data_IF_252846951993
#
_entry.id   IF_252846951993
#
_cell.length_a   1.000
_cell.length_b   1.000
_cell.length_c   1.000
_cell.angle_alpha   90.00
_cell.angle_beta   90.00
_cell.angle_gamma   90.00
#
_symmetry.space_group_name_H-M   'P 1'
#
loop_
_entity.id
_entity.type
_entity.pdbx_description
1 polymer ?
#
# COMPACT_ATOMS: atom_id res chain seq x y z
N UNK A 1 22.76 2.79 -20.46
CA UNK A 1 21.51 1.56 -20.27
C UNK A 1 21.86 0.74 -18.99
N UNK A 2 20.52 0.64 -18.40
CA UNK A 2 21.04 0.39 -16.54
C UNK A 2 20.63 -0.89 -16.39
N UNK A 3 21.10 -2.24 -15.58
CA UNK A 3 21.24 -3.19 -15.68
C UNK A 3 18.90 -3.54 -15.05
N UNK A 4 19.10 -2.58 -14.08
CA UNK A 4 17.78 -2.36 -13.44
C UNK A 4 17.20 -1.04 -13.21
N UNK A 5 15.85 -0.69 -14.15
CA UNK A 5 15.50 0.43 -13.46
C UNK A 5 14.25 0.53 -12.32
N UNK A 6 13.94 0.51 -11.28
CA UNK A 6 13.19 0.68 -10.31
C UNK A 6 12.41 1.60 -10.35
N UNK A 7 11.26 1.04 -10.26
CA UNK A 7 9.83 2.19 -10.69
C UNK A 7 9.05 2.00 -9.01
N UNK A 8 9.14 3.24 -8.48
CA UNK A 8 8.68 3.59 -7.02
C UNK A 8 9.58 3.64 -5.85
N UNK A 9 9.83 4.61 -5.02
CA UNK A 9 10.88 4.57 -4.08
C UNK A 9 10.16 4.15 -2.63
N UNK A 10 9.20 3.41 -2.52
CA UNK A 10 8.28 3.03 -1.75
C UNK A 10 9.66 1.78 -0.77
N UNK A 11 9.21 1.68 0.50
CA UNK A 11 9.64 0.40 1.06
C UNK A 11 10.32 -1.21 0.16
N UNK A 12 9.53 -1.25 -0.70
CA UNK A 12 9.92 -2.44 -2.03
C UNK A 12 10.87 -1.58 -2.64
N UNK A 13 10.47 -0.34 -3.22
CA UNK A 13 11.67 0.38 -4.33
C UNK A 13 13.49 0.55 -3.89
N UNK A 14 13.19 1.06 -2.10
CA UNK A 14 14.65 1.08 -1.53
C UNK A 14 14.67 0.12 -0.96
N UNK A 15 14.14 -1.51 -0.78
CA UNK A 15 15.39 -2.44 -0.78
C UNK A 15 15.56 -2.82 -1.49
N UNK A 16 15.28 -2.58 -2.87
CA UNK A 16 15.32 -2.78 -4.52
C UNK A 16 16.97 -2.08 -5.06
N UNK A 17 16.78 -0.86 -3.96
CA UNK A 17 17.74 -0.17 -4.73
C UNK A 17 19.06 -0.70 -3.61
N UNK A 18 18.77 -1.10 -2.56
CA UNK A 18 19.84 -1.38 -1.56
C UNK A 18 20.92 -2.43 -1.89
N UNK A 19 19.39 -3.95 -2.41
CA UNK A 19 20.29 -4.71 -3.16
C UNK A 19 20.83 -4.61 -4.45
N UNK A 20 20.38 -4.20 -5.28
CA UNK A 20 21.05 -3.55 -6.39
C UNK A 20 22.35 -3.12 -6.64
N UNK A 21 22.61 -2.05 -5.35
CA UNK A 21 24.10 -1.51 -5.22
C UNK A 21 24.49 -2.64 -4.66
N UNK A 22 24.46 -3.16 -3.60
CA UNK A 22 25.26 -4.55 -3.35
C UNK A 22 25.36 -5.66 -3.86
N UNK A 23 24.77 -5.93 -4.84
CA UNK A 23 24.92 -6.55 -5.92
C UNK A 23 26.01 -6.04 -7.37
N UNK A 24 26.33 -4.64 -6.94
CA UNK A 24 27.19 -4.00 -7.97
C UNK A 24 26.50 -4.27 -9.59
N UNK A 25 25.06 -4.17 -9.04
CA UNK A 25 24.33 -3.48 -10.52
C UNK A 25 24.35 -2.08 -10.31
N UNK A 26 24.18 -2.06 -12.03
CA UNK A 26 23.59 -0.79 -12.52
C UNK A 26 21.95 -0.40 -12.35
N UNK A 27 22.09 0.18 -11.12
CA UNK A 27 20.43 0.31 -10.96
C UNK A 27 20.19 2.17 -10.85
N UNK A 28 19.20 1.95 -10.96
CA UNK A 28 18.42 4.06 -10.77
C UNK A 28 17.06 3.61 -10.21
N UNK A 29 16.58 4.59 -9.37
CA UNK A 29 15.03 4.61 -9.20
C UNK A 29 14.46 5.51 -9.46
N UNK A 30 13.57 5.44 -9.92
CA UNK A 30 12.54 6.64 -10.92
C UNK A 30 10.95 6.60 -9.94
N UNK A 31 10.81 8.15 -9.54
CA UNK A 31 9.74 8.24 -8.49
C UNK A 31 9.13 9.82 -8.66
N UNK A 32 8.05 9.97 -9.19
CA UNK A 32 7.46 10.83 -9.50
C UNK A 32 7.13 12.06 -8.43
N UNK A 33 7.34 11.56 -7.27
CA UNK A 33 7.26 12.57 -6.13
C UNK A 33 8.65 13.07 -5.38
N UNK A 34 8.93 14.71 -5.70
CA UNK A 34 10.23 15.15 -5.31
C UNK A 34 10.97 14.11 -3.84
N UNK A 35 10.39 14.42 -3.20
CA UNK A 35 10.61 13.27 -1.66
C UNK A 35 9.52 12.38 -1.36
N UNK A 36 9.39 11.59 -2.39
CA UNK A 36 9.07 10.35 -1.94
C UNK A 36 9.24 9.18 -1.32
N UNK A 37 8.79 8.83 -0.52
CA UNK A 37 9.19 7.31 0.03
C UNK A 37 8.10 6.57 0.01
N UNK A 38 7.19 6.70 -0.37
CA UNK A 38 5.80 6.03 -1.13
C UNK A 38 4.80 5.93 0.29
N UNK A 39 3.76 5.73 0.54
CA UNK A 39 2.73 5.42 1.05
C UNK A 39 3.00 5.56 3.19
N UNK A 40 4.01 4.71 3.14
CA UNK A 40 4.51 4.90 4.42
C UNK A 40 4.70 6.56 5.01
N UNK A 41 5.09 7.61 3.96
CA UNK A 41 5.05 8.63 4.89
C UNK A 41 3.74 9.29 5.59
N UNK A 42 2.96 8.24 5.24
CA UNK A 42 1.40 8.99 5.32
C UNK A 42 0.67 8.39 7.22
N UNK A 43 2.39 7.54 7.55
CA UNK A 43 2.05 7.43 9.16
C UNK A 43 2.40 7.75 10.38
N UNK A 44 1.49 8.18 10.86
CA UNK A 44 2.14 9.10 11.96
C UNK A 44 2.99 8.37 12.88
N UNK A 45 3.14 7.10 12.90
CA UNK A 45 3.76 5.71 14.00
C UNK A 45 4.14 4.58 12.84
N UNK A 46 5.29 4.02 13.04
CA UNK A 46 5.47 2.45 12.57
C UNK A 46 5.99 1.87 13.86
N UNK A 47 5.10 0.74 14.92
CA UNK A 47 5.23 0.02 15.93
C UNK A 47 5.95 -1.62 15.30
N UNK A 48 5.36 -1.93 14.25
CA UNK A 48 5.36 -3.55 13.14
C UNK A 48 6.84 -3.77 12.47
N UNK A 49 7.75 -2.33 12.11
CA UNK A 49 9.26 -2.81 11.90
C UNK A 49 10.21 -3.40 12.60
N UNK A 50 10.54 -4.37 12.51
CA UNK A 50 11.61 -4.83 13.31
C UNK A 50 12.39 -4.29 13.88
N UNK A 51 13.30 -3.56 14.61
CA UNK A 51 14.51 -2.68 14.93
C UNK A 51 14.76 -0.87 14.77
N UNK A 52 13.21 -0.92 14.32
CA UNK A 52 12.56 0.87 14.34
C UNK A 52 11.63 0.85 14.77
N UNK A 53 11.37 0.70 16.51
CA UNK A 53 10.56 0.81 17.15
C UNK A 53 9.95 2.13 17.30
N UNK A 54 8.82 2.87 17.02
CA UNK A 54 8.07 4.21 17.28
C UNK A 54 8.79 5.21 16.45
N UNK A 55 9.42 4.72 15.66
CA UNK A 55 9.27 5.62 14.19
C UNK A 55 8.00 6.33 13.69
N UNK A 56 8.23 7.90 13.28
CA UNK A 56 7.19 8.23 12.10
C UNK A 56 6.95 7.70 10.68
N UNK A 57 6.43 7.28 9.87
CA UNK A 57 6.53 6.66 8.90
C UNK A 57 7.12 7.75 7.92
N UNK A 58 7.22 9.32 7.67
CA UNK A 58 8.24 10.02 7.07
C UNK A 58 9.71 9.19 7.43
N UNK A 59 10.02 10.07 8.84
CA UNK A 59 11.40 9.60 9.18
C UNK A 59 11.79 7.80 9.17
N UNK A 60 11.10 7.28 9.06
CA UNK A 60 11.59 5.48 8.11
C UNK A 60 12.04 5.39 6.94
N UNK A 61 10.70 6.16 6.14
CA UNK A 61 11.35 6.26 4.74
C UNK A 61 12.29 6.96 4.40
N UNK A 62 12.55 7.75 4.72
CA UNK A 62 13.79 9.04 5.22
C UNK A 62 15.49 7.75 5.34
N UNK A 63 15.36 6.81 6.25
CA UNK A 63 16.37 6.12 6.85
C UNK A 63 16.33 5.36 5.86
N UNK A 64 15.23 4.59 5.20
CA UNK A 64 15.75 3.86 4.03
C UNK A 64 16.30 4.44 2.82
N UNK A 65 15.79 5.44 2.55
CA UNK A 65 16.38 6.62 1.34
C UNK A 65 18.06 6.43 1.35
N UNK A 66 18.09 7.10 2.51
CA UNK A 66 19.74 7.12 3.22
C UNK A 66 20.20 6.58 2.92
N UNK A 67 19.61 5.35 3.47
CA UNK A 67 20.64 3.97 3.42
C UNK A 67 20.94 3.20 1.77
N UNK A 68 20.11 4.03 1.02
CA UNK A 68 20.38 3.53 -0.41
C UNK A 68 21.42 4.50 -0.91
N UNK A 69 20.88 5.57 -0.76
CA UNK A 69 21.75 6.73 -1.00
C UNK A 69 23.43 6.63 -0.70
N UNK A 70 23.40 5.88 0.50
CA UNK A 70 25.00 5.99 1.11
C UNK A 70 25.48 4.58 0.55
N UNK A 71 24.24 3.81 -0.32
CA UNK A 71 25.40 2.76 -1.01
C UNK A 71 25.49 3.49 -2.93
N UNK A 72 25.39 4.36 -2.91
CA UNK A 72 25.56 5.00 -3.89
C UNK A 72 24.20 4.87 -5.29
N UNK A 73 22.58 4.48 -4.65
CA UNK A 73 21.59 4.20 -5.06
C UNK A 73 21.40 5.78 -6.05
N UNK A 74 21.28 5.61 -7.09
CA UNK A 74 21.09 6.77 -8.45
C UNK A 74 19.50 7.11 -8.18
N UNK A 75 18.66 8.29 -8.14
CA UNK A 75 17.63 8.95 -8.16
C UNK A 75 17.42 9.59 -9.36
N UNK A 76 16.08 9.42 -9.64
CA UNK A 76 15.86 10.46 -11.10
C UNK A 76 14.36 10.31 -10.24
N UNK A 77 13.76 11.79 -10.66
CA UNK A 77 12.68 12.40 -10.17
C UNK A 77 11.55 12.47 -11.88
N UNK A 78 10.93 11.60 -11.73
CA UNK A 78 9.88 11.43 -13.28
C UNK A 78 8.90 10.53 -13.02
N UNK A 79 8.02 10.92 -13.92
CA UNK A 79 6.73 9.68 -13.90
C UNK A 79 7.30 8.62 -15.16
N UNK A 80 6.95 7.11 -14.82
CA UNK A 80 6.92 6.60 -16.34
C UNK A 80 5.62 6.71 -16.73
N UNK A 81 5.56 6.93 -17.48
CA UNK A 81 4.35 7.16 -18.38
C UNK A 81 4.34 5.71 -19.78
N UNK A 82 5.33 5.23 -20.19
CA UNK A 82 5.03 4.43 -21.10
C UNK A 82 6.08 2.75 -20.81
N UNK A 83 6.20 2.26 -21.15
CA UNK A 83 6.90 0.58 -21.03
C UNK A 83 6.69 -0.04 -22.34
N UNK A 84 8.01 -0.27 -23.14
CA UNK A 84 8.50 -0.69 -24.08
C UNK A 84 9.17 -1.61 -24.11
N UNK A 85 8.95 -3.07 -24.84
CA UNK A 85 9.77 -3.86 -24.71
C UNK A 85 10.59 -3.86 -26.18
N UNK A 86 11.79 -3.94 -26.38
CA UNK A 86 12.81 -4.21 -27.08
C UNK A 86 13.70 -5.64 -27.13
N UNK A 87 14.40 -5.92 -28.34
CA UNK A 87 15.10 -6.61 -27.78
C UNK A 87 16.14 -7.09 -27.16
N UNK A 88 16.25 -7.77 -25.63
CA UNK A 88 16.71 -7.84 -25.12
C UNK A 88 17.02 -6.32 -23.91
N UNK A 89 15.90 -5.92 -23.75
CA UNK A 89 16.19 -4.85 -23.46
C UNK A 89 14.50 -4.04 -22.95
N UNK A 90 14.01 -3.23 -22.13
CA UNK A 90 13.30 -1.91 -21.95
C UNK A 90 13.47 -0.64 -22.07
N UNK A 91 12.51 -0.23 -22.56
CA UNK A 91 12.70 1.26 -22.74
C UNK A 91 11.85 1.91 -22.36
N UNK A 92 12.22 2.88 -21.10
CA UNK A 92 10.72 3.32 -20.27
C UNK A 92 10.40 4.94 -20.30
N UNK A 93 9.69 5.00 -21.06
CA UNK A 93 9.23 6.68 -21.15
C UNK A 93 9.11 7.53 -20.16
N UNK A 94 9.73 8.88 -20.11
CA UNK A 94 9.38 9.75 -18.65
C UNK A 94 8.42 10.47 -19.34
N UNK A 95 7.50 11.36 -18.43
CA UNK A 95 6.98 12.52 -18.99
C UNK A 95 7.45 14.11 -19.29
N UNK A 96 8.76 13.78 -18.87
CA UNK A 96 9.52 14.69 -19.57
C UNK A 96 10.10 14.58 -20.90
N UNK A 97 9.78 13.85 -21.81
CA UNK A 97 10.49 13.63 -23.47
C UNK A 97 11.68 12.98 -22.95
N UNK A 98 11.82 12.02 -21.69
CA UNK A 98 13.34 11.52 -21.40
C UNK A 98 12.76 9.75 -21.47
N UNK A 99 14.04 9.29 -22.01
CA UNK A 99 13.82 7.83 -22.07
C UNK A 99 14.70 7.37 -21.09
N UNK A 100 14.53 6.17 -20.64
CA UNK A 100 15.29 4.94 -20.12
C UNK A 100 15.91 3.98 -20.92
N UNK A 101 16.58 3.35 -20.83
CA UNK A 101 16.58 1.91 -20.85
C UNK A 101 17.72 1.13 -20.47
N UNK A 102 16.57 -0.46 -19.82
CA UNK A 102 17.15 -1.00 -18.82
C UNK A 102 17.05 -2.41 -19.42
N UNK A 103 17.97 -3.52 -18.84
CA UNK A 103 17.84 -4.55 -19.04
C UNK A 103 16.27 -5.44 -18.36
N UNK A 104 16.52 -5.17 -17.26
CA UNK A 104 15.35 -5.31 -16.19
C UNK A 104 14.67 -4.16 -15.64
N UNK A 105 13.38 -4.55 -15.05
CA UNK A 105 12.72 -3.60 -14.43
C UNK A 105 11.93 -4.07 -13.40
N UNK A 106 12.23 -3.29 -12.07
CA UNK A 106 11.07 -4.00 -11.02
C UNK A 106 10.26 -3.04 -10.59
N UNK A 107 9.22 -3.24 -11.05
CA UNK A 107 7.55 -2.51 -11.02
C UNK A 107 7.31 -2.21 -9.04
N UNK A 108 7.49 -1.31 -8.64
CA UNK A 108 7.40 -0.98 -6.89
C UNK A 108 6.57 -0.31 -6.94
N UNK A 109 5.58 0.27 -7.53
CA UNK A 109 4.34 1.04 -7.27
C UNK A 109 3.44 1.84 -6.62
N UNK A 110 3.43 0.65 -5.80
CA UNK A 110 2.51 0.30 -4.58
C UNK A 110 0.75 0.22 -4.21
N UNK A 111 0.33 0.77 -3.95
CA UNK A 111 -1.51 0.81 -4.32
C UNK A 111 -1.85 2.00 -3.71
N UNK A 112 -3.03 2.75 -3.82
CA UNK A 112 -3.48 3.67 -3.48
C UNK A 112 -4.45 3.51 -2.97
N UNK A 113 -5.15 3.93 -1.55
CA UNK A 113 -6.35 4.07 -0.89
C UNK A 113 -7.56 4.56 -1.36
N UNK A 114 -8.63 3.70 -1.58
CA UNK A 114 -9.81 4.18 -2.15
C UNK A 114 -10.45 5.12 -0.66
N UNK A 115 -10.67 6.60 -1.43
CA UNK A 115 -11.18 7.70 -0.28
C UNK A 115 -12.65 7.17 -0.17
N UNK A 116 -13.77 7.56 0.72
CA UNK A 116 -14.65 8.23 1.03
C UNK A 116 -14.92 9.41 0.13
N UNK A 117 -14.26 10.37 0.22
CA UNK A 117 -14.85 11.47 -0.13
C UNK A 117 -15.37 12.63 0.54
N UNK A 118 -15.41 12.11 1.39
CA UNK A 118 -16.29 13.11 2.08
C UNK A 118 -15.53 14.40 2.81
N UNK A 119 -16.06 15.30 3.64
CA UNK A 119 -15.42 16.43 4.41
C UNK A 119 -14.76 15.58 5.94
N UNK A 120 -13.91 16.44 6.09
CA UNK A 120 -12.96 15.69 7.73
C UNK A 120 -12.50 14.43 6.89
N UNK A 121 -12.28 13.72 6.26
CA UNK A 121 -11.19 12.57 5.95
C UNK A 121 -9.95 13.02 5.58
N UNK A 122 -9.79 13.65 4.71
CA UNK A 122 -8.42 14.33 4.41
C UNK A 122 -8.14 15.25 5.93
N UNK A 123 -8.22 15.91 5.93
CA UNK A 123 -8.38 16.69 7.26
C UNK A 123 -7.82 16.33 8.60
N UNK A 124 -8.85 15.45 8.81
CA UNK A 124 -8.31 14.32 10.17
C UNK A 124 -7.49 13.23 10.11
N UNK A 125 -6.55 12.62 8.54
CA UNK A 125 -6.24 11.96 8.37
C UNK A 125 -4.96 12.11 9.24
N UNK A 126 -4.42 10.64 9.67
CA UNK A 126 -3.64 10.48 11.03
C UNK A 126 -3.88 11.14 12.05
N UNK A 127 -4.99 12.02 12.78
CA UNK A 127 -5.52 12.29 13.59
C UNK A 127 -6.86 11.97 13.78
N UNK A 128 -7.12 10.64 13.69
CA UNK A 128 -8.03 10.15 14.05
C UNK A 128 -8.89 8.81 12.60
N UNK A 129 -8.20 9.50 11.50
CA UNK A 129 -8.95 8.84 10.12
C UNK A 129 -7.74 7.68 10.10
N UNK A 130 -7.78 6.57 9.44
CA UNK A 130 -6.73 5.87 9.20
C UNK A 130 -7.63 4.95 7.93
N UNK A 131 -6.36 4.04 7.10
CA UNK A 131 -6.37 3.31 6.22
C UNK A 131 -5.72 1.82 6.97
N UNK A 132 -5.28 1.79 7.70
CA UNK A 132 -4.75 0.47 7.82
C UNK A 132 -5.08 0.59 9.58
N UNK A 133 -5.94 -0.37 9.94
CA UNK A 133 -6.25 -1.03 11.25
C UNK A 133 -5.03 -2.10 11.98
N UNK A 134 -4.61 -2.64 11.28
CA UNK A 134 -2.97 -3.31 11.86
C UNK A 134 -2.12 -2.32 12.03
N UNK A 135 -1.82 -1.13 11.72
CA UNK A 135 -0.59 0.11 11.78
C UNK A 135 -1.26 0.55 12.73
N UNK A 136 -2.64 1.04 13.33
CA UNK A 136 -3.05 2.45 13.78
C UNK A 136 -3.87 1.29 15.04
N UNK A 137 -4.51 0.29 15.31
CA UNK A 137 -5.37 -0.18 15.48
C UNK A 137 -5.19 -0.17 17.29
N UNK A 138 -3.32 0.11 17.92
CA UNK A 138 -3.24 -0.18 18.97
C UNK A 138 -3.43 0.97 19.75
N UNK A 139 -3.55 2.28 19.26
CA UNK A 139 -3.57 3.55 19.29
C UNK A 139 -5.02 3.91 19.90
N UNK A 140 -5.67 3.11 19.61
CA UNK A 140 -7.38 3.11 19.95
C UNK A 140 -7.83 1.69 20.98
N UNK A 141 -6.85 1.41 21.79
CA UNK A 141 -7.11 0.68 22.72
C UNK A 141 -8.25 1.37 23.88
N UNK A 142 -9.43 0.55 24.35
CA UNK A 142 -10.45 1.12 25.22
C UNK A 142 -11.05 2.60 25.15
N UNK A 143 -10.86 2.16 23.41
CA UNK A 143 -11.46 3.61 22.63
C UNK A 143 -12.56 2.96 21.68
N UNK A 144 -13.56 4.15 21.61
CA UNK A 144 -14.75 3.62 20.59
C UNK A 144 -13.83 4.29 18.79
N UNK A 145 -14.42 2.86 18.03
CA UNK A 145 -13.80 3.32 16.67
C UNK A 145 -15.00 2.80 15.52
N UNK A 146 -15.36 3.82 14.63
CA UNK A 146 -15.91 3.16 13.27
C UNK A 146 -14.93 2.45 12.49
N UNK A 147 -15.53 1.41 11.57
CA UNK A 147 -15.00 1.14 10.79
C UNK A 147 -15.76 0.86 9.49
N UNK A 148 -15.23 1.67 8.48
CA UNK A 148 -15.89 2.09 7.04
C UNK A 148 -16.00 1.19 6.69
N UNK A 149 -16.69 0.08 5.15
CA UNK A 149 -16.78 -1.09 4.85
C UNK A 149 -17.62 -2.30 4.51
N UNK A 150 -17.59 -3.65 3.83
CA UNK A 150 -18.44 -4.15 4.05
C UNK A 150 -17.94 -5.41 3.41
N UNK A 151 -16.58 -5.24 2.63
CA UNK A 151 -16.07 -6.74 2.34
C UNK A 151 -14.78 -7.25 3.39
N UNK A 152 -13.94 -8.29 2.61
CA UNK A 152 -13.25 -8.80 3.81
C UNK A 152 -12.43 -8.26 4.44
N UNK A 153 -11.71 -7.04 3.79
CA UNK A 153 -10.87 -6.27 4.80
C UNK A 153 -11.18 -5.48 5.91
N UNK A 154 -12.55 -5.05 5.43
CA UNK A 154 -13.22 -4.51 6.75
C UNK A 154 -13.65 -5.32 7.98
N UNK A 155 -14.25 -6.57 7.65
CA UNK A 155 -14.37 -7.50 8.27
C UNK A 155 -13.59 -7.57 9.12
N UNK A 156 -12.21 -7.85 8.36
CA UNK A 156 -11.25 -8.46 9.08
C UNK A 156 -10.60 -7.25 10.04
N UNK A 157 -10.84 -6.40 9.90
CA UNK A 157 -10.27 -4.87 10.85
C UNK A 157 -11.11 -4.57 11.69
N UNK A 158 -12.50 -4.82 11.62
CA UNK A 158 -13.37 -5.12 12.92
C UNK A 158 -13.27 -6.28 13.48
N UNK A 159 -12.89 -7.22 13.46
CA UNK A 159 -12.42 -8.42 14.09
C UNK A 159 -10.75 -8.17 15.12
N UNK A 160 -9.84 -7.49 14.53
CA UNK A 160 -8.59 -7.17 14.64
C UNK A 160 -8.98 -5.83 15.82
N UNK A 161 -9.67 -5.08 15.84
CA UNK A 161 -10.20 -4.08 16.13
C UNK A 161 -10.55 -4.44 18.15
N UNK A 162 -11.70 -5.35 17.43
CA UNK A 162 -12.75 -5.69 18.66
C UNK A 162 -11.97 -6.17 19.81
N UNK A 163 -10.82 -6.92 19.80
CA UNK A 163 -9.53 -6.90 20.41
C UNK A 163 -8.97 -6.36 21.15
N UNK A 164 -8.97 -4.76 20.64
CA UNK A 164 -8.38 -3.51 21.26
C UNK A 164 -9.23 -2.31 21.64
N UNK A 165 -10.42 -2.20 21.00
CA UNK A 165 -11.25 -1.30 21.09
C UNK A 165 -12.61 -1.60 22.08
N UNK A 166 -12.96 -0.43 22.81
CA UNK A 166 -13.84 -0.97 23.87
C UNK A 166 -15.72 -1.21 22.72
N UNK A 167 -15.47 -0.37 21.75
CA UNK A 167 -16.39 -0.69 20.47
C UNK A 167 -16.07 -0.44 19.47
N UNK A 168 -16.77 -1.09 18.44
CA UNK A 168 -16.05 -1.05 17.10
C UNK A 168 -17.62 -0.83 16.28
N UNK A 169 -18.12 0.67 15.91
CA UNK A 169 -19.06 0.33 14.85
C UNK A 169 -18.85 -0.04 13.12
N UNK A 170 -19.47 -1.32 12.93
CA UNK A 170 -18.70 -1.54 10.95
C UNK A 170 -19.84 -0.77 10.12
N UNK A 171 -19.66 0.16 10.11
CA UNK A 171 -20.45 0.98 9.26
C UNK A 171 -20.67 0.10 7.60
N UNK A 172 -21.73 0.54 6.86
CA UNK A 172 -22.29 -0.68 5.67
C UNK A 172 -23.17 0.40 5.14
N UNK A 173 -22.87 0.78 3.58
CA UNK A 173 -23.87 1.60 2.80
C UNK A 173 -24.97 0.30 2.54
N UNK A 174 -24.91 -0.63 2.32
CA UNK A 174 -25.90 -1.68 1.76
C UNK A 174 -26.11 -2.26 3.10
N UNK A 175 -27.15 -3.09 2.69
CA UNK A 175 -28.65 -3.55 3.71
C UNK A 175 -27.27 -5.01 4.55
N UNK A 176 -26.18 -5.78 3.03
CA UNK A 176 -25.89 -6.45 3.91
C UNK A 176 -24.59 -6.54 2.84
N UNK A 177 -23.26 -7.31 4.33
CA UNK A 177 -21.68 -7.78 3.75
C UNK A 177 -21.63 -8.49 2.42
N UNK A 178 -20.58 -8.07 1.76
CA UNK A 178 -20.16 -8.46 0.43
C UNK A 178 -18.48 -9.76 1.33
N UNK A 179 -18.45 -9.52 2.62
CA UNK A 179 -17.69 -10.31 2.78
C UNK A 179 -17.81 -11.84 3.07
N UNK A 180 -16.82 -12.99 2.80
CA UNK A 180 -17.01 -14.34 3.24
C UNK A 180 -18.11 -14.58 4.03
N UNK A 181 -18.69 -15.65 4.22
CA UNK A 181 -19.54 -16.25 5.28
C UNK A 181 -19.07 -16.69 6.69
N UNK A 182 -17.79 -17.12 6.59
CA UNK A 182 -17.07 -17.60 7.40
C UNK A 182 -16.69 -16.35 8.45
N UNK A 183 -16.52 -14.92 7.75
CA UNK A 183 -16.23 -13.94 8.42
C UNK A 183 -17.30 -12.87 9.22
N UNK A 184 -18.36 -13.23 8.03
CA UNK A 184 -19.69 -12.79 8.61
C UNK A 184 -20.07 -13.62 10.21
N UNK A 185 -20.29 -14.48 10.11
CA UNK A 185 -19.67 -15.24 11.08
C UNK A 185 -19.22 -15.21 12.60
N UNK A 186 -17.84 -15.09 12.30
CA UNK A 186 -16.92 -14.37 13.19
C UNK A 186 -17.35 -12.56 13.72
N UNK A 187 -17.87 -12.17 13.00
CA UNK A 187 -18.24 -10.72 13.50
C UNK A 187 -19.34 -10.49 14.32
N UNK A 188 -20.72 -11.53 13.62
CA UNK A 188 -22.03 -11.87 14.56
C UNK A 188 -21.69 -12.43 15.78
N UNK A 189 -20.79 -13.09 16.42
CA UNK A 189 -20.24 -14.29 17.52
C UNK A 189 -19.56 -12.23 18.64
N UNK A 190 -19.10 -11.51 18.03
CA UNK A 190 -18.39 -10.64 19.13
C UNK A 190 -19.87 -9.43 19.03
N UNK A 191 -19.20 -9.83 20.66
CA UNK A 191 -19.90 -8.56 21.23
C UNK A 191 -19.90 -7.01 21.20
N UNK A 192 -18.81 -6.56 20.84
CA UNK A 192 -18.54 -5.14 20.88
C UNK A 192 -18.53 -4.31 19.60
N UNK A 193 -18.53 -5.39 18.24
CA UNK A 193 -18.59 -5.03 16.94
C UNK A 193 -20.05 -4.24 17.19
N UNK A 194 -20.48 -3.56 16.84
CA UNK A 194 -21.97 -3.16 16.32
C UNK A 194 -22.47 -2.80 14.59
N UNK A 195 -23.26 -3.52 13.87
CA UNK A 195 -23.01 -3.57 12.60
C UNK A 195 -24.22 -2.33 12.53
N UNK A 196 -23.67 -1.22 11.45
CA UNK A 196 -24.43 -0.13 11.16
C UNK A 196 -24.83 -0.44 9.42
N UNK A 197 -25.75 -0.86 9.39
CA UNK A 197 -26.21 -1.69 7.50
C UNK A 197 -26.93 -0.32 7.50
N UNK A 198 -27.11 0.26 5.88
CA UNK A 198 -27.99 0.78 5.06
C UNK A 198 -27.40 2.70 5.81
N UNK A 199 -26.03 2.48 5.84
CA UNK A 199 -25.16 3.81 6.49
C UNK A 199 -23.94 4.50 5.68
N UNK A 200 -24.33 5.13 4.80
CA UNK A 200 -23.57 6.30 4.19
C UNK A 200 -23.10 7.16 4.67
N UNK A 201 -21.89 7.57 4.97
CA UNK A 201 -20.69 8.49 5.48
C UNK A 201 -20.96 9.51 4.93
N UNK A 202 -21.64 10.63 5.64
CA UNK A 202 -21.77 12.08 5.04
C UNK A 202 -20.25 12.73 5.41
N UNK A 203 -19.98 12.95 6.59
CA UNK A 203 -18.93 13.87 7.16
C UNK A 203 -17.85 12.80 8.31
N UNK A 204 -17.09 13.71 8.56
CA UNK A 204 -16.03 12.70 9.73
C UNK A 204 -16.07 14.36 10.19
N UNK A 205 -16.41 14.75 11.62
CA UNK A 205 -16.23 15.60 12.36
C UNK A 205 -15.07 15.33 13.72
N UNK A 206 -14.79 16.74 13.82
CA UNK A 206 -13.71 16.88 15.00
C UNK A 206 -12.94 18.25 14.27
N UNK A 207 -12.30 18.38 15.34
CA UNK A 207 -11.08 19.91 15.09
C UNK A 207 -9.54 19.50 15.13
N UNK A 208 -9.24 18.71 16.42
CA UNK A 208 -7.85 18.37 16.02
C UNK A 208 -7.63 16.74 16.26
N UNK A 209 -8.74 16.08 16.05
CA UNK A 209 -8.66 14.70 16.47
C UNK A 209 -10.19 14.46 15.70
N UNK A 210 -10.63 13.34 15.10
CA UNK A 210 -12.03 12.47 15.39
C UNK A 210 -12.96 12.53 16.42
N UNK A 211 -14.12 12.89 16.47
CA UNK A 211 -14.58 13.34 17.38
C UNK A 211 -16.06 12.51 17.27
N UNK A 212 -16.68 12.20 15.99
CA UNK A 212 -17.70 11.31 15.31
C UNK A 212 -17.81 11.48 14.10
N UNK A 213 -18.49 10.63 13.35
CA UNK A 213 -19.00 10.25 11.81
C UNK A 213 -20.29 10.33 12.16
N UNK A 214 -20.73 11.25 11.16
CA UNK A 214 -22.13 11.65 10.87
C UNK A 214 -22.19 10.18 9.32
N UNK A 215 -23.46 9.82 9.53
CA UNK A 215 -24.01 9.05 8.86
C UNK A 215 -25.10 9.14 8.66
N UNK A 216 -25.71 9.11 7.27
CA UNK A 216 -26.96 8.71 6.47
C UNK A 216 -27.50 7.37 6.47
N UNK A 217 -28.17 6.96 7.78
CA UNK A 217 -29.00 5.85 7.60
C UNK A 217 -30.46 5.49 7.46
N UNK A 218 -30.61 4.84 6.59
CA UNK A 218 -31.92 4.65 5.93
C UNK A 218 -32.80 6.12 6.14
N UNK A 219 -31.99 6.55 5.58
CA UNK A 219 -32.66 8.53 4.57
C UNK A 219 -32.74 9.44 6.35
N UNK A 220 -32.52 8.61 7.22
CA UNK A 220 -32.29 9.72 9.08
C UNK A 220 -30.72 10.13 8.74
N UNK A 221 -30.58 11.58 9.28
CA UNK A 221 -28.69 11.45 9.65
C UNK A 221 -28.74 11.31 11.32
N UNK A 222 -27.72 10.68 11.42
CA UNK A 222 -26.69 10.29 12.91
C UNK A 222 -25.50 10.73 12.65
N UNK A 223 -25.07 11.22 14.10
CA UNK A 223 -23.89 11.08 15.00
C UNK A 223 -23.43 9.75 15.49
N UNK A 224 -22.14 8.95 15.38
CA UNK A 224 -21.63 8.25 16.21
C UNK A 224 -20.49 8.77 16.76
N UNK A 225 -20.61 8.77 18.00
CA UNK A 225 -19.86 9.32 18.78
C UNK A 225 -18.80 8.11 18.31
N UNK A 226 -17.07 8.74 17.91
CA UNK A 226 -16.48 7.96 17.70
C UNK A 226 -14.76 8.28 17.63
N UNK A 227 -13.62 7.78 18.72
CA UNK A 227 -12.45 8.19 18.69
C UNK A 227 -11.64 8.42 17.70
N UNK A 228 -12.08 7.47 17.22
CA UNK A 228 -11.02 6.87 15.39
C UNK A 228 -12.52 6.38 14.21
N UNK A 229 -11.47 6.72 13.01
CA UNK A 229 -12.36 6.42 12.13
C UNK A 229 -11.28 5.20 11.06
N UNK A 230 -11.42 4.23 10.95
CA UNK A 230 -10.64 3.14 9.96
C UNK A 230 -11.77 3.11 8.57
N UNK A 231 -10.95 3.55 7.46
CA UNK A 231 -11.36 3.53 5.94
C UNK A 231 -11.17 2.69 5.36
N UNK A 232 -12.17 1.55 5.11
CA UNK A 232 -11.69 -0.19 4.64
C UNK A 232 -12.59 -0.24 3.57
N UNK A 233 -12.46 0.49 2.54
CA UNK A 233 -13.25 0.47 1.28
C UNK A 233 -12.76 -0.23 -0.05
N UNK A 234 -11.43 -0.64 0.54
CA UNK A 234 -10.78 -1.05 -0.97
C UNK A 234 -9.17 -0.27 -1.28
N UNK A 235 -8.62 -0.95 -1.55
CA UNK A 235 -7.26 -0.29 -2.40
C UNK A 235 -7.36 -0.08 -3.76
N UNK A 236 -6.32 0.20 -4.51
CA UNK A 236 -6.19 0.02 -6.05
C UNK A 236 -4.57 -0.16 -6.19
N UNK A 237 -4.32 -0.98 -6.82
CA UNK A 237 -2.81 -1.00 -7.76
C UNK A 237 -2.73 -0.11 -8.42
N UNK A 238 -1.08 0.55 -7.92
CA UNK A 238 -1.08 1.20 -9.52
C UNK A 238 -0.35 0.33 -10.45
N UNK A 239 -0.85 -0.63 -11.23
CA UNK A 239 -0.69 -1.29 -12.19
C UNK A 239 -0.97 -0.77 -13.23
N UNK A 240 -1.54 0.15 -13.18
CA UNK A 240 -2.54 1.05 -14.93
C UNK A 240 -1.23 0.95 -15.67
N UNK A 241 -0.30 1.24 -15.76
CA UNK A 241 0.67 1.09 -16.52
C UNK A 241 1.24 -0.07 -17.37
N UNK A 242 1.14 -1.09 -16.35
CA UNK A 242 1.91 -2.28 -16.96
C UNK A 242 0.63 -3.69 -16.82
N UNK A 243 -0.83 -3.36 -17.01
CA UNK A 243 -1.96 -4.10 -16.64
C UNK A 243 -1.96 -4.61 -18.35
N UNK A 244 -1.35 -4.00 -19.30
CA UNK A 244 -1.40 -4.88 -21.09
C UNK A 244 -0.30 -5.88 -21.29
N UNK A 245 0.92 -5.29 -20.12
CA UNK A 245 2.72 -5.83 -20.39
C UNK A 245 2.05 -7.48 -19.64
N UNK A 246 1.44 -7.88 -18.27
CA UNK A 246 2.00 -8.21 -17.04
C UNK A 246 -0.37 -8.53 -16.80
N UNK A 247 0.15 -9.72 -16.23
CA UNK A 247 -0.95 -10.40 -15.58
C UNK A 247 -1.13 -10.13 -14.81
N UNK A 248 -2.57 -9.73 -14.38
CA UNK A 248 -3.40 -8.92 -13.18
C UNK A 248 -4.88 -9.63 -13.00
N UNK A 249 -4.78 -9.68 -11.05
CA UNK A 249 -5.39 -10.31 -10.79
C UNK A 249 -7.10 -9.59 -10.94
N UNK A 250 -8.12 -10.17 -10.51
CA UNK A 250 -9.45 -9.38 -10.59
C UNK A 250 -9.54 -7.93 -10.14
N UNK A 251 -9.03 -8.17 -9.49
CA UNK A 251 -8.76 -6.75 -8.92
C UNK A 251 -7.52 -5.53 -9.07
N UNK A 252 -6.81 -5.92 -9.91
CA UNK A 252 -5.77 -5.51 -10.64
C UNK A 252 -4.33 -5.66 -10.23
N UNK A 253 -4.33 -6.45 -8.85
CA UNK A 253 -2.96 -6.82 -8.53
C UNK A 253 -1.98 -7.42 -9.42
N UNK A 254 -0.93 -7.16 -9.30
CA UNK A 254 0.03 -8.04 -10.87
C UNK A 254 0.29 -9.57 -9.85
N UNK A 255 0.29 -10.28 -10.91
CA UNK A 255 0.56 -11.71 -10.31
C UNK A 255 1.64 -12.12 -10.54
N UNK A 256 2.25 -12.61 -9.31
CA UNK A 256 3.80 -12.47 -9.24
C UNK A 256 3.99 -13.86 -7.97
N UNK A 257 4.58 -13.89 -7.92
CA UNK A 257 4.84 -15.21 -6.36
C UNK A 257 5.88 -14.47 -5.88
N UNK A 258 6.31 -14.62 -4.47
CA UNK A 258 7.29 -14.53 -3.62
C UNK A 258 9.34 -13.82 -4.25
N UNK A 259 8.82 -14.75 -5.07
CA UNK A 259 10.50 -14.10 -6.33
C UNK A 259 10.23 -13.19 -7.18
N UNK A 260 8.65 -12.24 -7.20
CA UNK A 260 8.67 -11.28 -7.51
C UNK A 260 8.54 -11.64 -9.48
N UNK A 261 8.62 -12.84 -10.05
CA UNK A 261 8.52 -12.77 -11.18
C UNK A 261 7.19 -12.67 -11.97
N UNK A 262 7.15 -12.05 -13.20
CA UNK A 262 5.84 -12.07 -13.61
C UNK A 262 5.67 -12.96 -14.75
N UNK A 263 4.60 -12.51 -15.66
CA UNK A 263 4.62 -13.00 -16.82
C UNK A 263 5.22 -12.62 -17.75
N UNK A 264 5.59 -11.46 -17.67
CA UNK A 264 7.02 -10.71 -18.81
C UNK A 264 8.30 -10.92 -18.93
N UNK A 265 8.92 -11.48 -18.91
CA UNK A 265 10.46 -11.82 -18.74
C UNK A 265 11.26 -10.35 -18.65
N UNK A 266 12.19 -10.30 -17.63
CA UNK A 266 13.11 -9.26 -17.10
C UNK A 266 12.14 -8.23 -16.39
N UNK A 267 10.49 -8.15 -15.99
CA UNK A 267 10.17 -7.37 -15.22
C UNK A 267 9.78 -8.15 -14.19
N UNK A 268 10.35 -7.30 -12.94
CA UNK A 268 9.72 -8.01 -11.66
C UNK A 268 8.52 -7.10 -10.98
N UNK A 269 7.94 -7.45 -9.99
CA UNK A 269 6.75 -6.71 -9.54
C UNK A 269 7.59 -6.75 -7.75
N UNK A 270 7.13 -5.89 -7.27
CA UNK A 270 7.26 -5.88 -5.62
C UNK A 270 6.36 -4.90 -5.13
N UNK A 271 6.45 -5.32 -3.45
CA UNK A 271 5.74 -4.39 -2.58
C UNK A 271 3.85 -4.61 -2.84
N UNK A 272 3.33 -3.31 -2.66
CA UNK A 272 1.58 -3.64 -2.50
C UNK A 272 1.00 -3.52 -3.57
N UNK A 273 1.62 -3.37 -5.02
CA UNK A 273 0.84 -3.56 -6.01
C UNK A 273 0.96 -5.15 -6.25
N UNK A 274 1.61 -5.89 -5.94
CA UNK A 274 1.47 -7.18 -6.04
C UNK A 274 0.69 -8.11 -5.82
N UNK A 275 0.01 -9.15 -6.12
CA UNK A 275 -1.05 -10.04 -5.53
C UNK A 275 -0.81 -11.00 -4.22
N UNK A 276 -0.77 -10.11 -3.07
CA UNK A 276 -0.53 -11.27 -1.30
C UNK A 276 -1.70 -10.57 -0.38
N UNK A 277 -1.28 -11.54 0.10
CA UNK A 277 -1.97 -11.67 1.39
C UNK A 277 -1.93 -10.26 2.59
N UNK A 278 -0.72 -10.30 2.98
CA UNK A 278 -0.11 -9.20 4.00
C UNK A 278 0.71 -7.72 2.84
N UNK A 279 0.02 -6.92 3.21
CA UNK A 279 0.81 -5.72 3.01
C UNK A 279 1.67 -4.96 3.58
N UNK A 280 2.33 -5.19 4.12
CA UNK A 280 3.10 -4.49 5.35
C UNK A 280 4.60 -4.06 4.90
N UNK A 281 5.16 -2.76 5.53
CA UNK A 281 7.09 -2.47 5.14
C UNK A 281 7.84 -3.58 5.31
N UNK A 282 7.33 -4.57 5.76
CA UNK A 282 8.69 -5.62 6.35
C UNK A 282 8.40 -6.24 5.24
N UNK A 283 6.77 -7.22 4.46
CA UNK A 283 6.86 -7.68 3.22
C UNK A 283 7.40 -6.91 1.92
N UNK A 284 6.97 -5.37 2.02
CA UNK A 284 7.38 -4.96 0.67
C UNK A 284 8.63 -4.58 0.86
N UNK A 285 9.50 -4.70 2.39
CA UNK A 285 11.18 -4.78 2.16
C UNK A 285 11.97 -5.98 1.98
N UNK A 286 10.83 -6.99 1.64
CA UNK A 286 11.90 -8.73 1.58
C UNK A 286 10.92 -8.20 -0.06
N UNK A 287 9.88 -8.11 -0.51
CA UNK A 287 9.89 -8.31 -2.09
C UNK A 287 10.96 -7.21 -2.65
N UNK A 288 11.27 -6.30 -2.71
CA UNK A 288 11.82 -5.51 -2.95
C UNK A 288 13.26 -5.99 -2.95
N UNK A 289 14.02 -6.98 -1.74
CA UNK A 289 15.56 -7.85 -1.85
C UNK A 289 14.94 -8.80 -3.29
N UNK A 290 13.99 -10.18 -2.86
CA UNK A 290 13.74 -11.09 -4.09
C UNK A 290 13.54 -10.30 -5.08
N UNK A 291 13.13 -9.53 -5.76
CA UNK A 291 12.95 -9.27 -7.21
C UNK A 291 14.81 -8.75 -7.68
N UNK A 292 15.68 -8.39 -6.77
CA UNK A 292 17.02 -8.25 -7.49
C UNK A 292 17.40 -9.35 -7.41
N UNK A 293 17.65 -10.43 -6.62
CA UNK A 293 17.64 -11.65 -6.92
C UNK A 293 17.60 -12.55 -7.88
N UNK A 294 16.28 -12.34 -8.20
CA UNK A 294 15.73 -12.64 -9.37
C UNK A 294 15.98 -12.01 -10.86
N UNK A 295 16.11 -10.50 -10.69
CA UNK A 295 16.83 -9.82 -11.94
C UNK A 295 18.04 -10.35 -11.87
N UNK A 296 19.11 -10.79 -10.88
CA UNK A 296 20.88 -11.33 -11.29
C UNK A 296 20.47 -12.45 -11.74
N UNK A 297 19.52 -13.30 -11.38
CA UNK A 297 19.51 -14.95 -11.95
C UNK A 297 19.27 -14.65 -13.47
N UNK A 298 18.41 -13.36 -14.07
CA UNK A 298 18.05 -13.34 -15.24
C UNK A 298 18.71 -12.80 -16.13
N UNK A 299 19.72 -11.69 -15.41
CA UNK A 299 20.43 -11.05 -16.09
C UNK A 299 22.23 -12.07 -16.89
N UNK A 300 22.04 -12.84 -15.63
CA UNK A 300 23.85 -13.91 -15.73
C UNK A 300 22.99 -15.49 -17.07
N UNK A 301 21.69 -15.63 -16.96
CA UNK A 301 21.01 -16.59 -17.82
C UNK A 301 21.47 -15.54 -19.58
N UNK A 302 21.14 -14.58 -19.34
CA UNK A 302 21.17 -13.78 -20.87
C UNK A 302 22.12 -13.28 -21.07
N UNK A 303 23.47 -13.14 -20.30
CA UNK A 303 25.23 -12.74 -21.22
C UNK A 303 25.74 -14.01 -21.34
N UNK A 304 24.81 -15.58 -21.67
CA UNK A 304 25.40 -16.51 -21.87
C UNK A 304 25.01 -16.84 -23.50
N UNK A 305 24.08 -16.37 -24.15
CA UNK A 305 23.29 -16.01 -25.07
C UNK A 305 24.16 -14.84 -26.24
#
# INVERSE_FOLDING_TARGET
MYDIVIIGSGPAGMSAAIYAQRAGLKAVVVEKECLGTGKIAESLRVDNYPGLFGENGYDLGEKFRTHAENLGAEFIEGEIIKIVRSKGHYTLQLDADKALTAKTVIYAAGTQCRRLGVAGEQELLGRGVSYCAVCDGAFYKNKVVAVIGGGDTALGDAVLLSGLAKKVYLVHRRGEFRANKALQNKVSGIKNIVPVLNAAVQKINGKDHVEAVAILQNGVEKALPVDGVFVAIGSTPNSALVKELLNVDENGYIAADETGVTSADGIFAAGDVRAKKLRQVVTAVSDGANCVLSAEDYLNKNIQC
#
